data_IF_080246001882
#
_entry.id   IF_080246001882
#
_cell.length_a   1.000
_cell.length_b   1.000
_cell.length_c   1.000
_cell.angle_alpha   90.00
_cell.angle_beta   90.00
_cell.angle_gamma   90.00
#
_symmetry.space_group_name_H-M   'P 1'
#
loop_
_entity.id
_entity.type
_entity.pdbx_description
1 polymer ?
#
# COMPACT_ATOMS: atom_id res chain seq x y z
N UNK A 1 43.07 4.19 56.57
CA UNK A 1 42.48 4.49 55.11
C UNK A 1 43.38 4.41 54.46
N UNK A 2 44.28 3.48 54.20
CA UNK A 2 44.76 3.05 52.40
C UNK A 2 44.70 1.33 52.16
N UNK A 3 44.06 0.71 53.38
CA UNK A 3 43.83 -0.71 52.87
C UNK A 3 42.44 -0.82 52.65
N UNK A 4 41.42 0.12 52.60
CA UNK A 4 39.86 -0.34 52.09
C UNK A 4 39.49 0.21 50.59
N UNK A 5 40.80 1.54 49.79
CA UNK A 5 40.66 1.55 48.63
C UNK A 5 40.99 -0.01 47.77
N UNK A 6 42.42 -0.16 48.15
CA UNK A 6 42.80 -1.55 47.24
C UNK A 6 41.45 -2.71 47.09
N UNK A 7 40.33 -3.11 48.50
CA UNK A 7 40.12 -4.07 48.51
C UNK A 7 38.24 -3.58 47.75
N UNK A 8 38.58 -2.26 47.51
CA UNK A 8 36.70 -1.90 46.42
C UNK A 8 37.80 -2.32 44.99
N UNK A 9 38.46 -1.49 44.60
CA UNK A 9 39.30 -1.87 43.40
C UNK A 9 39.36 -3.38 42.62
N UNK A 10 39.90 -4.38 43.97
CA UNK A 10 39.81 -5.91 43.45
C UNK A 10 38.53 -6.41 43.30
N UNK A 11 37.64 -5.88 43.74
CA UNK A 11 36.15 -6.28 44.07
C UNK A 11 35.14 -5.53 42.07
N UNK A 12 36.07 -4.75 41.73
CA UNK A 12 35.80 -3.91 40.62
C UNK A 12 35.86 -4.68 39.07
N UNK A 13 37.70 -5.12 39.58
CA UNK A 13 38.37 -6.28 38.45
C UNK A 13 37.30 -7.12 38.30
N UNK A 14 36.99 -8.18 39.49
CA UNK A 14 36.55 -9.73 39.36
C UNK A 14 35.21 -9.67 38.83
N UNK A 15 34.46 -8.45 38.36
CA UNK A 15 32.41 -8.32 37.94
C UNK A 15 33.28 -7.98 36.49
N UNK A 16 34.22 -7.99 35.81
CA UNK A 16 34.43 -7.78 34.48
C UNK A 16 35.28 -8.86 33.71
N UNK A 17 35.04 -10.41 34.42
CA UNK A 17 35.71 -11.26 33.98
C UNK A 17 34.65 -12.64 33.33
N UNK A 18 33.40 -11.94 33.11
CA UNK A 18 32.24 -12.67 32.70
C UNK A 18 32.24 -12.96 31.34
N UNK A 19 33.09 -14.08 30.33
CA UNK A 19 33.31 -14.80 29.25
C UNK A 19 31.57 -14.27 29.08
N UNK A 20 31.23 -13.48 27.71
CA UNK A 20 30.59 -13.11 26.86
C UNK A 20 30.08 -14.94 26.48
N UNK A 21 28.63 -15.28 27.27
CA UNK A 21 28.10 -16.42 26.74
C UNK A 21 27.62 -15.85 25.36
N UNK A 22 27.82 -16.69 24.30
CA UNK A 22 27.02 -16.96 23.15
C UNK A 22 25.80 -17.32 23.23
N UNK A 23 24.67 -16.05 23.12
CA UNK A 23 23.57 -16.67 23.26
C UNK A 23 23.38 -17.19 22.12
N UNK A 24 22.92 -18.14 21.62
CA UNK A 24 21.91 -18.44 20.52
C UNK A 24 21.06 -18.51 20.31
N UNK A 25 20.70 -17.96 19.26
CA UNK A 25 19.18 -17.01 19.26
C UNK A 25 18.13 -18.59 19.56
N UNK A 26 16.87 -18.30 19.83
CA UNK A 26 15.82 -19.15 20.05
C UNK A 26 15.73 -19.93 18.81
N UNK A 27 16.08 -21.11 19.12
CA UNK A 27 15.54 -22.18 17.82
C UNK A 27 13.53 -22.42 17.87
N UNK A 28 12.72 -21.74 17.75
CA UNK A 28 11.77 -21.78 17.19
C UNK A 28 10.61 -20.57 16.87
N UNK A 29 10.53 -19.63 15.96
CA UNK A 29 9.58 -18.88 16.04
C UNK A 29 8.60 -19.62 15.42
N UNK A 30 7.40 -20.32 16.62
CA UNK A 30 6.32 -20.71 16.13
C UNK A 30 5.43 -19.65 15.18
N UNK A 31 5.11 -19.97 13.99
CA UNK A 31 4.90 -18.37 12.82
C UNK A 31 3.20 -18.73 12.90
N UNK A 32 2.70 -16.76 12.82
CA UNK A 32 1.16 -17.23 12.83
C UNK A 32 0.89 -17.53 11.30
N UNK A 33 0.08 -18.54 11.08
CA UNK A 33 -0.32 -19.17 10.19
C UNK A 33 -1.58 -18.67 9.24
N UNK A 34 -1.23 -17.28 8.42
CA UNK A 34 -1.88 -16.72 7.96
C UNK A 34 -1.71 -17.27 6.08
N UNK A 35 -3.03 -18.14 5.86
CA UNK A 35 -3.18 -18.43 4.44
C UNK A 35 -4.11 -18.02 4.09
N UNK A 36 -4.08 -17.27 2.03
CA UNK A 36 -4.66 -17.38 1.43
C UNK A 36 -4.37 -16.12 0.24
N UNK A 37 -4.80 -16.37 -1.26
CA UNK A 37 -4.28 -17.47 -1.45
C UNK A 37 -3.05 -17.14 -3.02
N UNK A 38 -2.78 -18.40 -3.33
CA UNK A 38 -2.08 -18.55 -4.62
C UNK A 38 -1.20 -17.87 -5.05
N UNK A 39 -0.51 -16.22 -4.46
CA UNK A 39 0.77 -15.73 -5.22
C UNK A 39 1.80 -15.70 -3.96
N UNK A 40 1.61 -16.19 -2.81
CA UNK A 40 2.74 -16.02 -1.78
C UNK A 40 3.03 -17.37 -1.60
N UNK A 41 3.01 -18.16 -2.27
CA UNK A 41 4.31 -19.38 -2.60
C UNK A 41 5.48 -19.51 -3.14
N UNK A 42 5.19 -18.88 -4.21
CA UNK A 42 6.53 -18.62 -4.81
C UNK A 42 7.72 -17.92 -4.68
N UNK A 43 7.06 -16.91 -3.85
CA UNK A 43 8.15 -15.84 -3.17
C UNK A 43 8.63 -17.01 -2.05
N UNK A 44 7.89 -17.61 -1.02
CA UNK A 44 8.20 -17.92 0.09
C UNK A 44 9.34 -19.39 -0.56
N UNK A 45 9.74 -19.67 -1.62
CA UNK A 45 10.59 -20.88 -1.86
C UNK A 45 11.83 -20.42 -2.08
N UNK A 46 11.92 -18.61 -2.42
CA UNK A 46 13.22 -18.09 -2.79
C UNK A 46 13.77 -17.52 -1.51
N UNK A 47 13.51 -17.67 -0.24
CA UNK A 47 14.30 -17.06 0.87
C UNK A 47 13.55 -15.96 1.03
N UNK A 48 12.73 -15.14 0.81
CA UNK A 48 11.39 -13.93 0.71
C UNK A 48 11.23 -13.99 2.13
N UNK A 49 11.53 -13.28 2.67
CA UNK A 49 10.09 -12.66 3.95
C UNK A 49 8.80 -12.17 2.98
N UNK A 50 7.87 -12.51 3.41
CA UNK A 50 6.37 -11.98 3.08
C UNK A 50 5.25 -11.69 3.41
N UNK A 51 5.60 -10.32 3.84
CA UNK A 51 4.01 -9.72 4.42
C UNK A 51 2.99 -9.27 3.64
N UNK A 52 1.89 -10.00 3.52
CA UNK A 52 0.74 -10.20 2.90
C UNK A 52 -0.23 -8.73 3.73
N UNK A 53 -0.91 -7.81 3.63
CA UNK A 53 -1.98 -6.94 3.75
C UNK A 53 -2.43 -6.72 2.54
N UNK A 54 -3.79 -7.04 3.41
CA UNK A 54 -5.28 -6.73 2.71
C UNK A 54 -6.18 -5.85 3.52
N UNK A 55 -6.06 -4.53 2.59
CA UNK A 55 -7.14 -3.30 3.23
C UNK A 55 -8.51 -3.81 3.16
N UNK A 56 -9.20 -3.41 4.39
CA UNK A 56 -10.62 -3.90 4.59
C UNK A 56 -11.37 -3.25 3.41
N UNK A 57 -12.48 -3.80 2.76
CA UNK A 57 -13.34 -3.25 1.53
C UNK A 57 -13.80 -2.08 1.77
N UNK A 58 -14.07 -2.07 3.29
CA UNK A 58 -14.96 -0.49 3.52
C UNK A 58 -14.25 0.70 3.29
N UNK A 59 -13.11 0.28 3.62
CA UNK A 59 -11.76 1.58 3.02
C UNK A 59 -11.61 1.97 1.54
N UNK A 60 -12.02 0.77 1.16
CA UNK A 60 -11.61 0.54 -0.31
C UNK A 60 -12.91 1.42 -1.16
N UNK A 61 -14.24 0.98 -0.70
CA UNK A 61 -15.70 1.10 -1.06
C UNK A 61 -16.08 2.78 -0.68
N UNK A 62 -15.81 2.73 0.40
CA UNK A 62 -16.63 4.06 0.98
C UNK A 62 -15.95 5.66 0.75
N UNK A 63 -15.62 6.24 -0.72
CA UNK A 63 -14.85 7.19 -1.09
C UNK A 63 -15.82 8.60 -0.39
N UNK A 64 -15.83 8.66 1.25
CA UNK A 64 -16.09 10.14 1.98
C UNK A 64 -14.81 10.07 2.31
N UNK A 65 -14.74 11.59 2.88
CA UNK A 65 -13.23 12.03 3.91
C UNK A 65 -12.75 11.69 4.64
N UNK A 66 -13.72 10.77 5.51
CA UNK A 66 -12.99 9.58 6.17
C UNK A 66 -12.19 8.80 6.04
N UNK A 67 -12.37 8.24 4.97
CA UNK A 67 -11.28 6.64 4.59
C UNK A 67 -10.35 7.45 4.17
N UNK A 68 -9.93 8.73 3.54
CA UNK A 68 -8.40 9.20 3.71
C UNK A 68 -7.53 9.28 4.45
N UNK A 69 -8.20 9.88 6.05
CA UNK A 69 -7.31 9.39 7.56
C UNK A 69 -7.25 8.26 7.49
N UNK A 70 -8.20 7.03 7.32
CA UNK A 70 -7.86 5.77 7.72
C UNK A 70 -6.62 5.17 7.09
N UNK A 71 -6.69 5.24 5.62
CA UNK A 71 -5.80 4.50 4.72
C UNK A 71 -4.40 5.31 4.84
N UNK A 72 -4.22 6.36 5.40
CA UNK A 72 -2.95 7.23 5.61
C UNK A 72 -2.42 6.84 6.87
N UNK A 73 -3.32 6.35 7.73
CA UNK A 73 -3.05 6.11 9.24
C UNK A 73 -2.64 4.18 9.34
N UNK A 74 -3.34 3.66 8.74
CA UNK A 74 -2.90 2.19 7.98
C UNK A 74 -1.54 2.33 7.54
N UNK A 75 -1.54 3.14 6.03
CA UNK A 75 -0.21 2.92 5.88
C UNK A 75 1.31 3.22 6.65
N UNK A 76 0.97 3.97 8.03
CA UNK A 76 1.46 4.57 8.57
C UNK A 76 2.39 3.46 9.55
N UNK A 77 1.17 2.73 10.05
CA UNK A 77 0.93 1.47 11.03
C UNK A 77 1.92 0.36 10.23
N UNK A 78 1.44 0.12 8.87
CA UNK A 78 2.24 -0.66 8.50
C UNK A 78 3.83 -0.55 7.93
N UNK A 79 3.89 0.72 7.73
CA UNK A 79 5.67 1.07 7.10
C UNK A 79 6.67 0.89 8.85
N UNK A 80 5.58 1.35 9.83
CA UNK A 80 6.10 1.31 11.74
C UNK A 80 6.38 -0.14 11.99
N UNK A 81 5.20 -0.99 11.46
CA UNK A 81 5.89 -2.92 11.71
C UNK A 81 7.01 -3.08 10.49
N UNK A 82 7.19 -2.24 9.59
CA UNK A 82 8.20 -2.58 8.62
C UNK A 82 9.67 -2.30 9.24
N UNK A 83 9.32 -1.57 10.13
CA UNK A 83 10.96 -1.10 11.28
C UNK A 83 10.86 -1.64 12.22
N UNK A 84 9.71 -2.12 12.80
CA UNK A 84 9.78 -2.61 14.24
C UNK A 84 10.45 -4.63 13.73
N UNK A 85 9.84 -4.98 12.98
CA UNK A 85 10.51 -6.50 12.46
C UNK A 85 12.02 -5.69 11.61
N UNK A 86 12.73 -4.74 11.55
CA UNK A 86 14.12 -4.65 11.20
C UNK A 86 14.19 -5.08 9.88
N UNK A 87 13.14 -4.58 9.35
CA UNK A 87 13.68 -5.00 7.31
C UNK A 87 13.98 -3.87 6.78
N UNK A 88 14.09 -2.45 7.62
CA UNK A 88 14.54 -1.53 6.74
C UNK A 88 15.84 -1.31 5.89
N UNK A 89 16.58 -2.89 6.10
CA UNK A 89 18.46 -2.88 5.83
C UNK A 89 17.77 -4.28 4.39
N UNK A 90 17.21 -4.38 4.63
CA UNK A 90 16.70 -5.62 3.57
C UNK A 90 16.42 -4.87 1.96
N UNK A 91 16.71 -5.47 0.80
CA UNK A 91 15.69 -4.77 -0.05
C UNK A 91 14.48 -5.63 -0.20
N UNK A 92 13.65 -4.07 -0.18
CA UNK A 92 12.51 -4.48 -0.50
C UNK A 92 11.61 -4.23 -2.04
N UNK A 93 10.71 -5.15 -2.13
CA UNK A 93 9.43 -5.24 -3.07
C UNK A 93 8.26 -5.19 -3.14
N UNK A 94 7.55 -3.90 -3.23
CA UNK A 94 6.33 -3.76 -3.32
C UNK A 94 5.32 -5.01 -4.04
N UNK A 95 4.60 -5.52 -3.89
CA UNK A 95 3.48 -6.13 -5.03
C UNK A 95 2.00 -4.96 -4.64
N UNK A 96 1.19 -5.15 -5.66
CA UNK A 96 0.63 -3.93 -5.04
C UNK A 96 -0.83 -4.61 -6.03
N UNK A 97 -1.71 -4.71 -5.73
CA UNK A 97 -2.76 -5.86 -6.21
C UNK A 97 -4.37 -4.68 -6.50
N UNK A 98 -4.98 -4.68 -7.42
CA UNK A 98 -5.49 -3.89 -7.68
C UNK A 98 -5.70 -2.14 -7.41
N UNK A 99 -6.75 -1.34 -7.53
CA UNK A 99 -6.88 -0.34 -7.28
C UNK A 99 -6.74 0.19 -5.89
N UNK A 100 -7.22 -1.16 -4.81
CA UNK A 100 -7.27 -1.27 -3.94
C UNK A 100 -6.03 -0.97 -3.13
N UNK A 101 -5.09 -2.12 -3.72
CA UNK A 101 -3.54 -1.82 -3.25
C UNK A 101 -2.72 -0.70 -3.78
N UNK A 102 -3.50 -0.02 -5.17
CA UNK A 102 -2.73 0.97 -5.54
C UNK A 102 -3.06 2.34 -4.60
N UNK A 103 -4.81 2.47 -3.96
CA UNK A 103 -4.89 3.42 -2.88
C UNK A 103 -4.18 3.32 -1.45
N UNK A 104 -3.09 2.24 -1.03
CA UNK A 104 -2.81 2.19 -0.23
C UNK A 104 -1.38 2.47 -0.69
N UNK A 105 -0.76 2.35 -1.07
CA UNK A 105 0.62 2.53 -2.15
C UNK A 105 0.77 3.75 -2.42
N UNK A 106 -0.30 4.72 -2.95
CA UNK A 106 -0.24 6.05 -3.04
C UNK A 106 0.38 6.74 -1.29
N UNK A 107 -0.47 5.97 0.06
CA UNK A 107 0.29 7.18 1.00
C UNK A 107 1.44 6.50 1.48
N UNK A 108 1.77 5.12 1.32
CA UNK A 108 2.91 4.50 1.93
C UNK A 108 4.43 5.29 0.77
N UNK A 109 4.03 5.55 -0.16
CA UNK A 109 5.10 6.77 -1.40
C UNK A 109 5.00 8.22 -0.32
N UNK A 110 3.74 8.45 -0.51
CA UNK A 110 3.60 10.29 0.46
C UNK A 110 4.31 10.12 1.60
N UNK A 111 4.18 9.23 2.33
CA UNK A 111 4.94 9.04 3.58
C UNK A 111 6.52 9.08 3.65
N UNK A 112 7.02 7.97 2.77
CA UNK A 112 8.27 7.56 2.11
C UNK A 112 9.17 9.59 1.72
N UNK A 113 7.96 10.42 1.17
CA UNK A 113 8.30 11.69 0.57
C UNK A 113 7.97 12.62 1.07
N UNK A 114 7.39 12.72 2.40
CA UNK A 114 7.24 13.61 3.27
C UNK A 114 8.47 13.70 4.04
N UNK A 115 8.52 15.51 4.20
CA UNK A 115 9.53 16.40 4.80
C UNK A 115 9.59 15.90 6.48
N UNK A 116 8.56 15.34 6.66
CA UNK A 116 8.39 15.40 8.37
C UNK A 116 7.86 14.12 8.66
N UNK A 117 8.40 13.14 8.12
CA UNK A 117 8.77 11.72 8.17
C UNK A 117 10.15 11.03 7.83
N UNK A 118 11.25 11.59 7.96
CA UNK A 118 12.52 11.13 7.20
C UNK A 118 12.93 9.81 7.77
N UNK A 119 12.32 9.05 8.49
CA UNK A 119 12.58 7.50 8.92
C UNK A 119 12.31 6.65 7.90
N UNK A 120 10.81 7.04 7.10
CA UNK A 120 10.13 6.26 6.31
C UNK A 120 11.08 6.17 4.75
N UNK A 121 12.20 6.86 4.51
CA UNK A 121 13.08 7.41 3.19
C UNK A 121 14.21 5.69 3.43
N UNK A 122 14.42 5.67 4.91
CA UNK A 122 15.47 4.88 4.98
C UNK A 122 15.02 3.31 4.26
N UNK A 123 13.94 3.56 3.94
CA UNK A 123 13.44 2.12 3.61
C UNK A 123 14.15 1.64 1.76
N UNK A 124 14.68 0.48 2.35
CA UNK A 124 15.57 0.30 0.70
C UNK A 124 14.49 -0.36 -0.34
N UNK A 125 14.00 0.53 -0.86
CA UNK A 125 12.55 0.36 -1.86
C UNK A 125 13.48 -0.15 -3.39
N UNK A 126 13.70 -1.29 -3.72
CA UNK A 126 14.24 -1.80 -4.78
C UNK A 126 13.23 -2.00 -5.98
N UNK A 127 11.77 -1.89 -5.89
CA UNK A 127 11.17 -1.79 -6.83
C UNK A 127 9.25 -2.25 -6.30
N UNK A 128 8.20 -2.18 -7.38
CA UNK A 128 7.02 -2.07 -7.05
C UNK A 128 6.57 -3.22 -8.34
N UNK A 129 5.70 -3.90 -8.14
CA UNK A 129 4.78 -4.95 -8.97
C UNK A 129 4.06 -4.09 -8.97
N UNK A 130 3.15 -3.81 -10.28
CA UNK A 130 1.45 -3.57 -9.90
C UNK A 130 0.94 -4.72 -11.27
N UNK A 131 -0.25 -5.22 -10.46
CA UNK A 131 -1.02 -6.49 -10.87
C UNK A 131 -2.36 -6.02 -10.83
N UNK A 132 -2.67 -5.79 -12.11
CA UNK A 132 -3.96 -5.64 -12.30
C UNK A 132 -4.57 -4.10 -12.07
N UNK A 133 -3.79 -2.93 -12.31
CA UNK A 133 -4.42 -1.48 -11.62
C UNK A 133 -2.41 -0.55 -12.04
N UNK A 134 -3.03 0.47 -11.76
CA UNK A 134 -3.93 1.21 -11.60
C UNK A 134 -5.49 1.84 -12.52
N UNK A 135 -6.20 1.61 -12.09
CA UNK A 135 -7.46 1.89 -13.36
C UNK A 135 -7.99 3.20 -12.94
N UNK A 136 -8.47 4.54 -13.69
CA UNK A 136 -9.27 5.30 -13.42
C UNK A 136 -10.33 5.28 -13.44
N UNK A 137 -11.08 5.56 -11.71
CA UNK A 137 -12.12 5.74 -11.23
C UNK A 137 -13.38 6.57 -12.50
N UNK A 138 -12.52 6.39 -13.60
CA UNK A 138 -13.46 7.20 -14.57
C UNK A 138 -15.08 7.30 -14.76
N UNK A 139 -16.19 8.01 -14.60
CA UNK A 139 -17.26 8.22 -14.94
C UNK A 139 -17.85 6.47 -16.07
N UNK A 140 -16.76 6.13 -16.96
CA UNK A 140 -16.88 5.22 -17.87
C UNK A 140 -17.48 3.86 -16.51
N UNK A 141 -16.86 3.70 -15.70
CA UNK A 141 -16.61 2.55 -14.69
C UNK A 141 -17.90 2.15 -14.13
N UNK A 142 -18.88 3.91 -13.79
CA UNK A 142 -19.91 3.66 -13.09
C UNK A 142 -21.02 3.97 -14.55
N UNK A 143 -20.66 3.78 -15.74
CA UNK A 143 -21.66 3.87 -16.91
C UNK A 143 -22.09 2.37 -17.19
N UNK A 144 -20.46 1.86 -17.27
CA UNK A 144 -20.65 0.19 -17.36
C UNK A 144 -21.19 -0.42 -16.16
N UNK A 145 -21.37 -0.38 -14.78
CA UNK A 145 -21.98 -0.39 -13.75
C UNK A 145 -23.69 -0.64 -13.81
N UNK A 146 -24.02 0.84 -14.40
CA UNK A 146 -25.15 1.05 -14.33
C UNK A 146 -26.03 0.22 -15.68
N UNK A 147 -25.13 0.06 -17.13
CA UNK A 147 -25.40 -0.78 -18.31
C UNK A 147 -25.85 -1.80 -17.94
N UNK A 148 -24.61 -2.17 -17.04
CA UNK A 148 -25.29 -4.10 -16.24
C UNK A 148 -25.97 -3.66 -15.49
N UNK A 149 -26.75 -3.03 -15.27
CA UNK A 149 -28.13 -3.26 -14.57
C UNK A 149 -29.07 -3.41 -15.17
N UNK A 150 -29.42 -2.08 -15.98
CA UNK A 150 -29.89 -2.25 -16.91
C UNK A 150 -30.23 -3.15 -18.25
N UNK A 151 -29.54 -4.06 -18.42
CA UNK A 151 -29.00 -4.77 -19.53
C UNK A 151 -29.84 -6.41 -18.79
N UNK A 152 -29.81 -7.05 -17.66
CA UNK A 152 -30.48 -8.01 -17.30
C UNK A 152 -32.02 -7.86 -16.56
N UNK A 153 -32.15 -6.23 -16.44
CA UNK A 153 -33.60 -6.22 -15.81
C UNK A 153 -34.74 -6.22 -16.77
N UNK A 154 -35.96 -6.95 -16.72
CA UNK A 154 -37.41 -6.56 -17.31
C UNK A 154 -37.87 -5.75 -16.63
N UNK A 155 -37.84 -4.76 -15.41
CA UNK A 155 -38.83 -4.28 -14.76
C UNK A 155 -38.37 -3.00 -14.64
N UNK A 156 -39.36 -2.11 -15.06
CA UNK A 156 -39.02 -0.67 -15.50
C UNK A 156 -38.73 -0.31 -14.17
N UNK A 157 -39.30 0.02 -13.04
CA UNK A 157 -39.55 0.28 -11.84
C UNK A 157 -37.70 0.19 -11.39
N UNK A 158 -36.68 -0.57 -11.86
CA UNK A 158 -35.64 -0.97 -11.23
C UNK A 158 -34.77 -0.22 -12.08
N UNK A 159 -35.15 0.11 -13.05
CA UNK A 159 -34.47 1.01 -14.63
C UNK A 159 -34.35 2.26 -14.42
N UNK A 160 -36.07 2.58 -14.07
CA UNK A 160 -35.92 4.39 -13.53
C UNK A 160 -35.18 4.76 -12.14
N UNK A 161 -35.37 3.82 -10.78
CA UNK A 161 -34.43 3.48 -9.62
C UNK A 161 -33.45 3.79 -10.19
N UNK A 162 -32.49 2.85 -10.54
CA UNK A 162 -31.02 2.62 -10.96
C UNK A 162 -30.50 4.37 -11.74
N UNK A 163 -30.98 4.84 -12.85
CA UNK A 163 -31.10 5.74 -13.13
C UNK A 163 -31.10 7.25 -12.44
N UNK A 164 -31.64 7.47 -11.58
CA UNK A 164 -32.13 8.60 -11.27
C UNK A 164 -31.54 8.17 -10.25
N UNK A 165 -30.86 7.26 -9.40
CA UNK A 165 -29.85 7.04 -8.27
C UNK A 165 -28.21 7.51 -9.25
N UNK A 166 -28.41 7.06 -10.37
CA UNK A 166 -26.66 7.43 -10.74
C UNK A 166 -26.61 8.81 -11.53
N UNK A 167 -28.16 9.24 -11.93
CA UNK A 167 -27.97 11.11 -11.92
C UNK A 167 -27.74 11.99 -10.62
N UNK A 168 -28.42 11.54 -9.92
CA UNK A 168 -28.50 12.27 -8.45
C UNK A 168 -26.85 12.00 -8.00
N UNK A 169 -26.50 10.96 -8.16
CA UNK A 169 -24.82 10.78 -7.32
C UNK A 169 -24.24 11.30 -8.26
N UNK A 170 -24.28 11.82 -9.85
CA UNK A 170 -23.46 11.74 -10.66
C UNK A 170 -23.48 13.78 -10.20
N UNK A 171 -24.56 14.32 -9.83
CA UNK A 171 -24.91 15.95 -10.03
C UNK A 171 -24.43 15.72 -8.88
N UNK A 172 -24.43 15.19 -7.41
CA UNK A 172 -23.71 15.57 -6.32
C UNK A 172 -22.29 15.81 -6.53
N UNK A 173 -21.51 14.60 -7.09
CA UNK A 173 -20.03 14.31 -7.65
C UNK A 173 -19.99 15.52 -8.45
N UNK A 174 -20.91 15.97 -9.46
CA UNK A 174 -20.21 17.27 -10.08
C UNK A 174 -20.18 18.70 -9.44
N UNK A 175 -21.25 18.82 -8.66
CA UNK A 175 -21.00 19.56 -7.58
C UNK A 175 -20.05 19.98 -6.07
N UNK A 176 -20.07 18.09 -6.34
CA UNK A 176 -18.69 18.23 -5.66
C UNK A 176 -17.14 18.25 -5.75
N UNK A 177 -17.46 18.52 -7.44
CA UNK A 177 -16.16 18.13 -8.23
C UNK A 177 -14.96 19.15 -7.90
N UNK A 178 -15.31 20.22 -7.99
CA UNK A 178 -14.31 21.47 -7.38
C UNK A 178 -13.90 21.48 -6.65
N UNK A 179 -14.65 21.33 -5.49
CA UNK A 179 -14.32 21.28 -4.08
C UNK A 179 -13.29 19.57 -3.41
N UNK A 180 -13.44 19.15 -4.51
CA UNK A 180 -12.92 17.12 -4.31
C UNK A 180 -11.62 17.36 -4.56
N UNK A 181 -11.49 18.22 -6.16
CA UNK A 181 -10.46 18.46 -7.03
C UNK A 181 -9.30 19.48 -6.24
N UNK A 182 -9.32 20.58 -5.30
CA UNK A 182 -8.54 21.29 -4.41
C UNK A 182 -8.34 20.25 -3.12
N UNK A 183 -8.88 19.33 -2.66
CA UNK A 183 -8.46 18.43 -1.52
C UNK A 183 -8.22 17.11 -1.56
N UNK A 184 -7.84 16.68 -2.95
CA UNK A 184 -6.95 15.36 -3.25
C UNK A 184 -6.99 14.74 -4.74
N UNK A 185 -5.83 14.70 -4.86
CA UNK A 185 -5.55 14.52 -6.11
C UNK A 185 -5.71 12.90 -6.38
N UNK A 186 -6.72 12.73 -8.09
CA UNK A 186 -7.39 11.47 -7.71
C UNK A 186 -6.23 10.58 -7.77
N UNK A 187 -6.51 9.32 -7.02
CA UNK A 187 -5.74 7.45 -6.75
C UNK A 187 -4.51 8.08 -8.54
N UNK A 188 -5.09 7.95 -9.26
CA UNK A 188 -4.64 7.63 -10.38
C UNK A 188 -4.38 8.43 -10.89
N UNK A 189 -4.04 10.11 -10.75
CA UNK A 189 -3.15 11.47 -11.54
C UNK A 189 -2.38 11.22 -10.23
N UNK A 190 -2.19 10.94 -9.11
CA UNK A 190 -1.40 10.86 -8.30
C UNK A 190 -0.38 9.70 -8.32
N UNK A 191 -0.59 8.72 -8.98
CA UNK A 191 -0.11 7.59 -9.47
C UNK A 191 0.83 7.97 -10.97
N UNK A 192 -0.02 8.51 -11.68
CA UNK A 192 0.60 9.39 -12.59
C UNK A 192 2.20 10.37 -12.25
N UNK A 193 2.21 11.46 -11.80
CA UNK A 193 2.66 11.64 -10.72
C UNK A 193 3.99 11.48 -9.64
N UNK A 194 3.94 10.02 -9.37
CA UNK A 194 4.78 9.30 -8.40
C UNK A 194 6.07 9.70 -8.49
N UNK A 195 7.02 10.46 -6.93
CA UNK A 195 8.06 10.73 -6.96
C UNK A 195 8.71 9.53 -7.06
N UNK A 196 8.47 8.16 -7.01
CA UNK A 196 9.26 7.11 -6.48
C UNK A 196 10.69 7.04 -8.12
N UNK A 197 11.58 6.97 -7.63
CA UNK A 197 12.43 6.46 -8.98
C UNK A 197 12.97 5.12 -9.37
N UNK A 198 12.52 4.16 -8.50
CA UNK A 198 13.03 2.53 -8.54
C UNK A 198 12.17 2.62 -9.47
N UNK A 199 12.65 0.90 -10.24
CA UNK A 199 11.93 0.11 -11.45
C UNK A 199 10.47 -0.02 -11.00
N UNK A 200 9.38 -0.35 -11.81
CA UNK A 200 8.11 -0.51 -11.60
C UNK A 200 7.94 -1.69 -12.76
N UNK A 201 7.31 -2.75 -12.60
CA UNK A 201 6.36 -4.04 -13.24
C UNK A 201 5.00 -3.81 -13.49
N UNK A 202 4.70 -3.84 -14.47
CA UNK A 202 3.09 -3.44 -14.32
C UNK A 202 2.67 -4.73 -15.58
N UNK A 203 2.15 -5.71 -14.02
CA UNK A 203 1.27 -6.67 -15.33
C UNK A 203 -0.21 -6.64 -15.02
N UNK A 204 -0.81 -6.83 -16.39
CA UNK A 204 -2.33 -6.81 -16.79
C UNK A 204 -2.72 -7.38 -17.84
N UNK A 205 -3.89 -7.57 -18.37
CA UNK A 205 -4.96 -7.98 -19.14
C UNK A 205 -5.62 -7.12 -19.90
N UNK A 206 -5.36 -7.50 -21.51
CA UNK A 206 -5.97 -6.66 -22.42
C UNK A 206 -7.70 -7.10 -22.31
N UNK A 207 -8.09 -8.09 -22.00
CA UNK A 207 -9.25 -8.75 -21.40
C UNK A 207 -9.72 -8.20 -20.27
N UNK A 208 -8.97 -7.58 -19.50
CA UNK A 208 -9.37 -7.32 -18.24
C UNK A 208 -11.12 -6.42 -18.31
N UNK A 209 -12.24 -6.66 -17.94
CA UNK A 209 -13.84 -6.07 -17.63
C UNK A 209 -13.86 -5.34 -16.48
N UNK A 210 -12.71 -5.15 -15.47
CA UNK A 210 -12.69 -4.53 -14.20
C UNK A 210 -12.02 -3.16 -14.64
N UNK A 211 -10.33 -3.54 -14.78
CA UNK A 211 -9.79 -2.17 -15.25
C UNK A 211 -9.58 -2.14 -16.57
N UNK A 212 -9.75 -0.94 -17.18
CA UNK A 212 -9.27 -0.71 -18.46
C UNK A 212 -7.22 -0.96 -18.66
N UNK A 213 -6.90 -1.96 -19.31
CA UNK A 213 -5.59 -1.28 -20.01
C UNK A 213 -5.08 -0.42 -20.32
N UNK A 214 -6.06 0.32 -20.91
CA UNK A 214 -5.86 1.80 -21.39
C UNK A 214 -5.22 2.89 -20.48
N UNK A 215 -5.69 2.44 -19.23
CA UNK A 215 -5.47 3.34 -17.90
C UNK A 215 -4.32 2.93 -17.45
N UNK A 216 -4.35 1.84 -17.39
CA UNK A 216 -2.18 1.52 -17.03
C UNK A 216 -1.50 1.63 -18.02
N UNK A 217 -1.78 1.56 -19.37
CA UNK A 217 -0.99 2.40 -20.53
C UNK A 217 -0.41 3.86 -20.31
N UNK A 218 -1.46 4.09 -19.76
CA UNK A 218 -1.53 6.00 -19.97
C UNK A 218 -0.82 5.91 -18.85
N UNK A 219 -0.70 5.41 -17.55
CA UNK A 219 -0.01 5.74 -16.11
C UNK A 219 1.25 5.39 -16.77
N UNK A 220 1.32 4.21 -17.50
CA UNK A 220 3.36 3.78 -18.12
C UNK A 220 3.83 4.85 -18.88
N UNK A 221 2.62 5.39 -19.58
CA UNK A 221 3.59 6.58 -20.50
C UNK A 221 3.51 8.06 -19.66
N UNK A 222 2.72 8.22 -18.85
CA UNK A 222 3.67 9.95 -18.35
C UNK A 222 4.28 9.26 -17.34
N UNK A 223 4.59 7.80 -16.44
CA UNK A 223 5.67 8.07 -15.98
C UNK A 223 6.88 7.70 -16.65
N UNK A 224 7.22 6.73 -18.03
CA UNK A 224 8.06 7.54 -19.23
C UNK A 224 9.07 8.65 -19.23
N UNK A 225 7.87 9.41 -19.52
CA UNK A 225 8.20 10.96 -19.64
C UNK A 225 8.41 11.85 -18.54
N UNK A 226 8.56 10.88 -17.14
CA UNK A 226 8.85 12.26 -15.93
C UNK A 226 10.32 11.16 -15.51
N UNK A 227 10.71 10.36 -16.56
CA UNK A 227 12.12 9.44 -16.17
C UNK A 227 13.06 10.03 -17.34
N UNK A 228 12.89 11.07 -18.52
CA UNK A 228 13.28 11.84 -19.31
C UNK A 228 13.97 12.79 -18.46
#
# INVERSE_FOLDING_TARGET
>A
THRERERRTERERERDTGTPGVRQPPTRWERPSWTTPSCSPISRTRGCIVISYTVPWEHIFFTSLLSTRSLHGTAKKLLDLLFDIGIEEHPIVFHVFSNGGCMLYRYIIELQHDRGATRYRKLNVVGTIFDSGPGDKNFQGGIRALHSILRPSNNPFIKIFATVTFVFVALIRFMLYPASKFWSLSLYDSLKQDPSRWPQLYLYSKSDKVISYKDIENVIRARKQLRV
#
